data_IF_500808434155
#
_entry.id   IF_500808434155
#
_cell.length_a   1.000
_cell.length_b   1.000
_cell.length_c   1.000
_cell.angle_alpha   90.00
_cell.angle_beta   90.00
_cell.angle_gamma   90.00
#
_symmetry.space_group_name_H-M   'P 1'
#
loop_
_entity.id
_entity.type
_entity.pdbx_description
1 polymer ?
#
# COMPACT_ATOMS: atom_id res chain seq x y z
N UNK A 1 -19.46 11.26 -11.34
CA UNK A 1 -20.26 10.27 -10.36
C UNK A 1 -19.10 9.09 -10.87
N UNK A 2 -18.47 8.62 -9.88
CA UNK A 2 -17.48 7.76 -10.36
C UNK A 2 -17.85 6.17 -10.00
N UNK A 3 -18.05 5.42 -10.33
CA UNK A 3 -18.33 3.76 -10.11
C UNK A 3 -17.18 3.48 -9.35
N UNK A 4 -17.46 2.25 -8.11
CA UNK A 4 -16.72 1.73 -7.35
C UNK A 4 -15.57 0.62 -7.62
N UNK A 5 -16.51 0.17 -9.04
CA UNK A 5 -15.55 -0.83 -9.98
C UNK A 5 -14.40 0.23 -10.96
N UNK A 6 -14.98 1.32 -11.20
CA UNK A 6 -13.71 2.21 -12.10
C UNK A 6 -12.81 2.36 -10.95
N UNK A 7 -13.00 2.75 -9.74
CA UNK A 7 -11.94 3.15 -8.99
C UNK A 7 -10.77 1.79 -8.31
N UNK A 8 -11.60 0.94 -8.46
CA UNK A 8 -10.84 -0.21 -8.00
C UNK A 8 -10.06 -0.96 -9.17
N UNK A 9 -10.04 -0.45 -9.95
CA UNK A 9 -9.06 -0.69 -11.63
C UNK A 9 -7.93 0.09 -11.50
N UNK A 10 -7.56 1.60 -10.52
CA UNK A 10 -7.02 2.20 -9.88
C UNK A 10 -6.21 2.30 -8.78
N UNK A 11 -6.74 2.24 -7.99
CA UNK A 11 -6.41 1.65 -6.18
C UNK A 11 -6.87 0.31 -5.84
N UNK A 12 -5.84 0.14 -4.25
CA UNK A 12 -6.29 -1.05 -3.76
C UNK A 12 -7.76 -0.41 -3.04
N UNK A 13 -8.18 -1.84 -2.99
CA UNK A 13 -9.69 -1.71 -2.03
C UNK A 13 -9.66 -1.14 -0.65
N UNK A 14 -8.57 -1.58 -0.12
CA UNK A 14 -7.69 -1.19 1.48
C UNK A 14 -8.05 0.49 1.04
N UNK A 15 -7.28 0.85 0.10
CA UNK A 15 -7.10 2.66 0.25
C UNK A 15 -8.92 3.13 0.25
N UNK A 16 -9.32 2.51 -0.49
CA UNK A 16 -11.10 2.87 -0.80
C UNK A 16 -11.46 2.95 0.86
N UNK A 17 -11.47 1.81 1.12
CA UNK A 17 -11.87 1.35 2.68
C UNK A 17 -11.39 2.43 3.69
N UNK A 18 -9.93 2.48 3.35
CA UNK A 18 -9.23 4.10 4.71
C UNK A 18 -9.90 5.64 4.56
N UNK A 19 -10.61 5.42 2.95
CA UNK A 19 -11.21 7.11 3.08
C UNK A 19 -12.51 6.60 3.59
N UNK A 20 -13.44 5.98 3.20
CA UNK A 20 -14.55 5.60 4.12
C UNK A 20 -14.56 5.63 5.76
N UNK A 21 -13.29 5.10 5.66
CA UNK A 21 -13.16 5.23 7.63
C UNK A 21 -12.75 6.64 8.10
N UNK A 22 -11.70 7.32 7.29
CA UNK A 22 -11.80 8.64 7.80
C UNK A 22 -12.74 9.47 8.01
N UNK A 23 -13.88 9.39 7.56
CA UNK A 23 -14.67 10.47 8.43
C UNK A 23 -15.61 9.59 9.37
N UNK A 24 -16.55 10.39 10.31
CA UNK A 24 -17.66 10.06 10.42
C UNK A 24 -18.62 9.56 9.64
N UNK A 25 -19.41 8.35 10.40
CA UNK A 25 -20.17 7.47 9.04
C UNK A 25 -21.56 7.88 9.00
N UNK A 26 -21.30 9.28 9.74
CA UNK A 26 -22.97 10.14 9.47
C UNK A 26 -23.06 11.18 9.01
N UNK A 27 -21.68 12.58 9.15
CA UNK A 27 -21.36 12.91 8.31
C UNK A 27 -21.10 12.93 6.56
N UNK A 28 -21.52 13.96 5.76
CA UNK A 28 -21.07 13.89 4.46
C UNK A 28 -19.95 13.80 4.17
N UNK A 29 -19.42 12.40 3.48
CA UNK A 29 -17.80 12.86 2.79
C UNK A 29 -17.70 13.02 1.07
N UNK A 30 -16.84 13.38 1.29
CA UNK A 30 -16.22 14.09 0.03
C UNK A 30 -15.66 12.69 -0.68
N UNK A 31 -15.60 12.12 -1.98
CA UNK A 31 -15.14 11.13 -2.54
C UNK A 31 -14.38 11.28 -3.53
N UNK A 32 -12.91 11.74 -3.61
CA UNK A 32 -12.28 11.77 -5.09
C UNK A 32 -10.91 11.30 -4.98
N UNK A 33 -10.29 11.17 -6.24
CA UNK A 33 -9.44 10.49 -6.48
C UNK A 33 -8.46 11.36 -5.61
N UNK A 34 -7.97 12.53 -5.38
CA UNK A 34 -6.87 13.27 -4.20
C UNK A 34 -6.86 12.36 -2.57
N UNK A 35 -8.68 12.08 -2.17
CA UNK A 35 -8.12 11.28 -1.23
C UNK A 35 -8.11 9.98 -1.04
N UNK A 36 -7.92 9.02 -2.32
CA UNK A 36 -7.64 7.82 -2.58
C UNK A 36 -5.98 7.63 -2.53
N UNK A 37 -5.53 8.94 -3.23
CA UNK A 37 -3.85 8.91 -2.90
C UNK A 37 -3.15 9.30 -1.75
N UNK A 38 -3.85 10.05 -1.26
CA UNK A 38 -3.52 10.62 -0.12
C UNK A 38 -3.48 8.94 1.26
N UNK A 39 -4.65 8.17 0.92
CA UNK A 39 -5.03 7.11 1.45
C UNK A 39 -4.15 5.82 1.04
N UNK A 40 -3.69 5.80 0.42
CA UNK A 40 -2.92 5.08 -0.23
C UNK A 40 -1.45 5.22 0.26
N UNK A 41 -0.98 6.81 0.38
CA UNK A 41 0.35 7.20 0.50
C UNK A 41 0.33 6.92 1.84
N UNK A 42 -0.40 6.73 3.11
CA UNK A 42 -0.75 6.14 4.51
C UNK A 42 -0.76 4.66 4.81
N UNK A 43 -1.70 3.80 3.93
CA UNK A 43 -1.31 2.49 3.96
C UNK A 43 0.04 2.46 4.09
N UNK A 44 0.71 3.11 2.44
CA UNK A 44 2.18 2.77 1.98
C UNK A 44 2.84 3.18 3.19
N UNK A 45 2.97 3.80 4.39
CA UNK A 45 3.62 4.19 5.66
C UNK A 45 3.65 3.20 6.44
N UNK A 46 2.02 2.91 6.87
CA UNK A 46 1.85 1.40 7.23
C UNK A 46 2.67 -0.02 6.88
N UNK A 47 2.38 -0.21 5.79
CA UNK A 47 2.68 -1.26 5.12
C UNK A 47 4.59 -1.05 5.54
N UNK A 48 5.42 -0.22 4.82
CA UNK A 48 6.69 -0.11 5.12
C UNK A 48 6.98 -0.23 7.21
N UNK A 49 6.28 -0.08 7.80
CA UNK A 49 6.67 0.23 9.11
C UNK A 49 6.66 -1.49 9.80
N UNK A 50 5.66 -2.30 9.11
CA UNK A 50 5.39 -3.47 9.34
C UNK A 50 6.51 -4.56 8.16
N UNK A 51 7.27 -3.84 7.07
CA UNK A 51 8.01 -4.71 6.36
C UNK A 51 9.37 -4.40 7.25
N UNK A 52 9.49 -3.16 7.92
CA UNK A 52 10.67 -2.85 8.93
C UNK A 52 10.93 -3.79 9.78
N UNK A 53 9.71 -4.14 10.54
CA UNK A 53 9.35 -4.33 12.04
C UNK A 53 8.58 -5.51 12.38
N UNK A 54 9.41 -6.36 11.54
CA UNK A 54 8.02 -7.80 11.58
C UNK A 54 7.49 -8.33 12.93
N UNK A 55 6.73 -7.56 13.99
CA UNK A 55 6.61 -7.64 15.52
C UNK A 55 5.23 -8.83 15.47
N UNK A 56 5.03 -9.71 16.06
CA UNK A 56 3.84 -10.28 15.68
C UNK A 56 2.79 -9.34 16.38
N UNK A 57 1.49 -9.78 15.84
CA UNK A 57 0.20 -9.12 16.00
C UNK A 57 0.24 -9.29 17.55
N UNK A 58 -0.35 -7.98 18.30
CA UNK A 58 -0.66 -8.25 19.93
C UNK A 58 -2.43 -8.28 20.17
N UNK A 59 -2.26 -7.24 21.13
CA UNK A 59 -4.30 -7.17 21.47
C UNK A 59 -3.93 -4.88 20.50
N UNK A 60 -5.21 -4.82 20.44
CA UNK A 60 -5.84 -3.20 19.83
C UNK A 60 -5.46 -2.99 21.03
N UNK A 61 -5.09 -1.68 20.89
CA UNK A 61 -4.92 -0.67 22.40
C UNK A 61 -6.65 -0.09 22.80
N UNK A 62 -6.41 -0.22 24.11
CA UNK A 62 -7.55 0.64 24.66
C UNK A 62 -8.00 1.74 23.94
N UNK A 63 -7.09 2.73 23.62
CA UNK A 63 -7.46 3.50 23.36
C UNK A 63 -8.57 3.56 21.59
N UNK A 64 -8.31 2.71 21.23
CA UNK A 64 -8.50 2.49 20.18
C UNK A 64 -10.15 1.72 19.58
N UNK A 65 -10.08 1.24 21.06
CA UNK A 65 -11.44 0.19 21.03
C UNK A 65 -12.40 1.01 21.49
N UNK A 66 -11.80 2.44 22.32
CA UNK A 66 -12.79 3.22 23.25
C UNK A 66 -12.94 3.85 22.18
N UNK A 67 -12.12 4.55 21.27
CA UNK A 67 -12.73 5.41 20.04
C UNK A 67 -13.97 4.69 19.03
N UNK A 68 -13.63 3.23 19.00
CA UNK A 68 -15.00 2.64 18.48
C UNK A 68 -16.08 2.48 19.16
N UNK A 69 -16.18 2.27 20.55
CA UNK A 69 -16.88 2.38 20.94
C UNK A 69 -17.52 3.50 21.31
N UNK A 70 -17.13 4.79 21.03
CA UNK A 70 -17.83 6.08 21.02
C UNK A 70 -18.23 6.15 19.81
N UNK A 71 -19.75 5.83 19.44
CA UNK A 71 -20.56 5.90 18.43
C UNK A 71 -19.32 5.86 16.74
N UNK A 72 -19.02 4.50 16.87
CA UNK A 72 -17.44 4.46 15.94
C UNK A 72 -17.32 5.34 15.19
N UNK A 73 -16.17 6.24 16.06
CA UNK A 73 -15.70 7.49 15.88
C UNK A 73 -13.93 7.01 15.23
N UNK A 74 -14.33 6.46 13.87
CA UNK A 74 -13.20 6.13 13.64
C UNK A 74 -12.17 7.23 13.07
N UNK A 75 -12.71 8.00 13.25
CA UNK A 75 -11.53 9.45 12.66
C UNK A 75 -10.26 9.41 13.78
N UNK A 76 -10.93 9.08 15.33
CA UNK A 76 -10.23 9.02 16.20
C UNK A 76 -8.94 7.75 16.02
N UNK A 77 -10.35 6.41 15.91
CA UNK A 77 -9.24 5.33 16.14
C UNK A 77 -8.18 5.55 14.82
N UNK A 78 -8.35 6.05 14.01
CA UNK A 78 -7.37 6.13 12.56
C UNK A 78 -6.37 7.14 13.32
N UNK A 79 -6.46 7.90 13.93
CA UNK A 79 -5.53 9.10 14.43
C UNK A 79 -4.07 7.96 15.81
N UNK A 80 -5.52 7.16 15.90
CA UNK A 80 -4.25 5.72 16.86
C UNK A 80 -3.79 5.32 16.59
N UNK A 81 -3.84 4.93 14.95
CA UNK A 81 -3.11 3.79 14.64
C UNK A 81 -1.45 5.18 13.64
N UNK A 82 -1.67 5.95 13.37
CA UNK A 82 -0.74 6.89 12.97
C UNK A 82 -0.03 6.92 14.25
N UNK A 83 -0.22 6.93 15.13
CA UNK A 83 0.36 6.86 16.35
C UNK A 83 1.37 5.72 16.60
N UNK A 84 0.38 4.66 16.54
CA UNK A 84 0.78 3.67 16.82
C UNK A 84 2.11 3.21 15.71
N UNK A 85 2.40 3.30 14.77
CA UNK A 85 2.97 3.38 13.29
C UNK A 85 5.08 3.53 13.83
N UNK A 86 5.02 4.40 14.97
CA UNK A 86 6.17 5.16 15.60
C UNK A 86 6.64 4.18 16.85
N UNK A 87 5.35 3.54 17.50
CA UNK A 87 5.49 2.93 18.96
C UNK A 87 5.56 1.80 19.11
N UNK A 88 3.97 1.06 18.72
CA UNK A 88 3.83 -0.47 18.73
C UNK A 88 3.01 -0.89 17.23
N UNK A 89 4.02 -1.42 16.97
CA UNK A 89 3.62 -2.46 15.58
C UNK A 89 3.07 -3.57 15.77
N UNK A 90 3.21 -4.19 16.72
CA UNK A 90 2.10 -5.33 17.11
C UNK A 90 0.56 -5.07 17.06
N UNK A 91 0.69 -3.71 18.09
CA UNK A 91 -0.74 -3.22 18.36
C UNK A 91 -1.44 -2.53 16.85
N UNK A 92 -0.45 -2.07 15.96
CA UNK A 92 -0.92 -1.49 15.01
C UNK A 92 -1.66 -2.69 14.05
N UNK A 93 -0.65 -3.77 13.83
CA UNK A 93 -1.56 -4.72 13.02
C UNK A 93 -2.81 -5.43 13.71
N UNK A 94 -2.49 -5.71 15.02
CA UNK A 94 -4.21 -6.00 16.03
C UNK A 94 -5.28 -5.41 15.57
N UNK A 95 -5.13 -3.54 15.70
CA UNK A 95 -5.72 -2.57 15.16
C UNK A 95 -5.99 -1.98 14.17
N UNK A 96 -5.30 -2.56 13.12
CA UNK A 96 -5.48 -2.64 11.79
C UNK A 96 -6.27 -3.96 11.11
N UNK A 97 -6.34 -5.11 12.09
CA UNK A 97 -6.95 -6.20 11.85
C UNK A 97 -8.46 -6.05 11.78
N UNK A 98 -8.44 -5.20 13.01
CA UNK A 98 -9.80 -5.25 13.36
C UNK A 98 -11.14 -4.28 12.47
N UNK A 99 -10.56 -3.47 11.88
CA UNK A 99 -11.17 -2.63 10.98
C UNK A 99 -11.21 -3.38 9.25
N UNK A 100 -10.31 -3.94 9.59
CA UNK A 100 -10.24 -4.69 7.92
C UNK A 100 -8.68 -3.97 6.81
N UNK A 101 -7.90 -3.66 7.38
CA UNK A 101 -6.62 -2.55 7.00
C UNK A 101 -5.47 -3.96 7.05
N UNK A 102 -4.72 -3.77 6.02
CA UNK A 102 -3.16 -4.46 6.19
C UNK A 102 -3.45 -5.79 6.36
N UNK A 103 -4.43 -6.21 5.65
CA UNK A 103 -5.08 -7.94 4.84
C UNK A 103 -3.82 -8.40 4.37
N UNK A 104 -2.73 -7.71 3.58
CA UNK A 104 -2.09 -8.04 2.68
C UNK A 104 -0.52 -8.46 3.45
N UNK A 105 0.16 -9.39 2.97
CA UNK A 105 1.56 -8.86 3.38
C UNK A 105 2.08 -7.93 2.19
N UNK A 106 3.14 -7.22 3.10
CA UNK A 106 3.75 -6.42 2.35
C UNK A 106 4.53 -6.36 1.15
N UNK A 107 5.02 -7.52 0.65
CA UNK A 107 5.22 -7.74 -0.69
C UNK A 107 3.79 -8.09 -1.61
N UNK A 108 3.19 -8.31 -1.03
CA UNK A 108 1.90 -8.19 -1.96
C UNK A 108 1.12 -7.16 -2.27
N UNK A 109 1.23 -6.36 -1.21
CA UNK A 109 0.99 -4.66 -1.34
C UNK A 109 1.86 -3.94 -2.27
N UNK A 110 3.12 -4.25 -2.10
CA UNK A 110 4.15 -3.34 -3.36
C UNK A 110 4.00 -3.95 -4.50
N UNK A 111 3.95 -5.18 -4.60
CA UNK A 111 4.14 -5.96 -5.75
C UNK A 111 3.31 -5.88 -6.71
N UNK A 112 1.89 -6.59 -5.73
CA UNK A 112 0.82 -7.20 -6.76
C UNK A 112 0.73 -8.79 -6.41
N UNK A 113 0.08 -9.35 -7.38
CA UNK A 113 -0.33 -10.60 -7.04
C UNK A 113 1.12 -11.49 -8.13
N UNK A 114 1.09 -12.94 -7.90
CA UNK A 114 2.27 -13.34 -8.32
C UNK A 114 2.39 -13.71 -9.92
N UNK A 115 1.15 -13.68 -10.22
CA UNK A 115 1.09 -13.95 -11.82
C UNK A 115 1.41 -12.50 -12.33
N UNK A 116 1.37 -11.27 -12.13
CA UNK A 116 1.85 -9.89 -12.79
C UNK A 116 3.50 -9.96 -12.20
N UNK A 117 3.99 -10.49 -10.89
CA UNK A 117 5.00 -10.17 -10.23
C UNK A 117 6.38 -11.38 -11.79
N UNK A 118 5.71 -12.38 -11.88
CA UNK A 118 6.61 -12.87 -12.55
C UNK A 118 6.95 -12.56 -13.95
N UNK A 119 5.90 -11.60 -14.44
CA UNK A 119 5.97 -10.80 -16.10
C UNK A 119 7.19 -9.92 -15.93
N UNK A 120 6.82 -9.40 -14.29
CA UNK A 120 7.57 -8.06 -13.81
C UNK A 120 9.08 -8.40 -14.00
N UNK A 121 9.45 -9.33 -13.19
CA UNK A 121 10.83 -9.86 -13.11
C UNK A 121 11.36 -10.31 -14.29
N UNK A 122 10.32 -11.14 -15.32
CA UNK A 122 11.27 -11.12 -16.41
C UNK A 122 11.82 -10.18 -17.63
N UNK A 123 10.71 -9.26 -17.75
CA UNK A 123 10.94 -8.11 -18.03
C UNK A 123 12.47 -7.28 -17.25
N UNK A 124 12.86 -7.22 -16.25
CA UNK A 124 13.60 -6.48 -15.10
C UNK A 124 14.99 -7.82 -15.78
N UNK A 125 14.76 -8.89 -15.49
CA UNK A 125 15.56 -9.63 -16.14
C UNK A 125 16.36 -9.27 -17.42
N UNK A 126 15.63 -9.32 -18.98
CA UNK A 126 15.99 -8.48 -19.88
C UNK A 126 16.35 -7.60 -19.83
N UNK A 127 15.88 -6.77 -19.24
CA UNK A 127 16.72 -5.11 -19.20
C UNK A 127 17.88 -5.36 -18.44
N UNK A 128 18.29 -5.92 -17.75
CA UNK A 128 19.60 -5.85 -17.01
C UNK A 128 20.42 -7.18 -17.72
N UNK A 129 19.98 -8.16 -18.82
CA UNK A 129 20.85 -8.67 -19.32
C UNK A 129 20.95 -7.89 -20.65
N UNK A 130 20.26 -6.78 -21.44
CA UNK A 130 20.53 -5.73 -22.48
C UNK A 130 21.91 -4.66 -21.94
N UNK A 131 21.67 -4.80 -20.56
CA UNK A 131 22.71 -3.42 -19.94
C UNK A 131 24.13 -4.47 -19.75
N UNK A 132 24.12 -5.55 -19.43
CA UNK A 132 25.23 -6.22 -19.41
C UNK A 132 25.90 -6.74 -20.89
N UNK A 133 25.21 -6.61 -21.66
CA UNK A 133 25.57 -6.42 -23.05
C UNK A 133 25.78 -5.20 -23.49
N UNK A 134 25.57 -3.95 -23.13
CA UNK A 134 25.83 -2.53 -23.78
C UNK A 134 24.73 -2.50 -24.83
N UNK A 135 23.46 -3.09 -24.88
CA UNK A 135 22.49 -2.68 -25.60
C UNK A 135 21.55 -1.25 -24.75
N UNK A 136 21.69 -0.63 -24.86
CA UNK A 136 21.19 0.45 -24.28
C UNK A 136 19.45 0.69 -24.65
N UNK A 137 19.60 0.67 -25.56
CA UNK A 137 18.38 0.78 -26.67
C UNK A 137 17.19 -0.37 -26.53
N UNK A 138 18.04 -1.52 -26.34
CA UNK A 138 17.15 -3.16 -25.95
C UNK A 138 16.61 -2.47 -24.75
N UNK A 139 17.65 -1.92 -23.63
CA UNK A 139 17.14 -2.08 -22.30
C UNK A 139 16.27 -0.46 -21.90
N UNK A 140 16.60 0.54 -22.71
CA UNK A 140 15.31 1.79 -22.57
C UNK A 140 14.20 1.16 -23.32
N UNK A 141 13.62 0.52 -24.40
CA UNK A 141 12.62 -0.57 -24.47
C UNK A 141 11.97 -0.65 -23.63
N UNK A 142 12.66 -1.91 -22.61
CA UNK A 142 12.25 -2.67 -21.51
C UNK A 142 11.43 -1.70 -20.31
N UNK A 143 12.33 -0.79 -20.49
CA UNK A 143 12.08 0.24 -19.29
C UNK A 143 10.83 1.13 -19.55
N UNK A 144 10.70 1.54 -20.65
CA UNK A 144 9.25 2.04 -21.33
C UNK A 144 8.12 1.36 -21.10
N UNK A 145 8.62 -0.05 -21.38
CA UNK A 145 7.20 -1.22 -20.84
C UNK A 145 7.21 -1.36 -19.88
N UNK A 146 8.00 -1.50 -18.76
CA UNK A 146 8.07 -1.57 -17.37
C UNK A 146 7.11 0.00 -17.43
N UNK A 147 8.06 1.02 -17.34
CA UNK A 147 7.03 2.43 -17.12
C UNK A 147 5.83 2.43 -17.56
N UNK A 148 4.81 1.89 -18.57
CA UNK A 148 3.73 2.14 -19.04
C UNK A 148 2.55 0.86 -18.15
N UNK A 149 3.29 -0.12 -17.51
CA UNK A 149 2.90 -0.79 -16.78
C UNK A 149 3.00 0.21 -15.15
N UNK A 150 3.11 0.67 -15.10
CA UNK A 150 2.82 1.99 -13.95
C UNK A 150 4.12 1.07 -13.00
N UNK A 151 5.23 0.59 -13.26
CA UNK A 151 6.13 0.17 -12.51
C UNK A 151 7.46 0.82 -12.64
N UNK A 152 7.68 1.14 -11.06
CA UNK A 152 8.99 1.99 -11.03
C UNK A 152 10.16 0.96 -10.43
N UNK A 153 11.36 1.37 -11.51
CA UNK A 153 12.37 0.89 -11.11
C UNK A 153 13.78 1.66 -9.66
N UNK A 154 14.04 0.67 -9.16
CA UNK A 154 15.16 1.19 -7.82
C UNK A 154 16.34 0.44 -8.25
N UNK A 155 17.42 1.12 -8.83
CA UNK A 155 18.47 0.26 -9.32
C UNK A 155 19.42 0.83 -7.58
N UNK A 156 20.07 -0.09 -7.15
CA UNK A 156 20.48 -0.27 -5.81
C UNK A 156 22.04 -1.47 -6.04
N UNK A 157 22.97 -1.60 -5.37
CA UNK A 157 24.11 -2.06 -5.77
C UNK A 157 23.68 -3.57 -5.24
N UNK A 158 22.75 -3.95 -4.77
CA UNK A 158 22.21 -5.46 -4.52
C UNK A 158 21.73 -5.71 -5.56
N UNK A 159 20.92 -4.93 -6.78
CA UNK A 159 20.74 -5.43 -7.89
C UNK A 159 19.25 -4.54 -8.63
N UNK A 160 18.79 -4.48 -8.99
CA UNK A 160 17.26 -3.68 -9.34
C UNK A 160 16.15 -4.26 -8.35
N UNK A 161 15.68 -3.57 -7.84
CA UNK A 161 14.49 -3.66 -7.49
C UNK A 161 12.67 -2.40 -7.47
N UNK A 162 11.96 -3.36 -7.42
CA UNK A 162 10.71 -2.81 -8.30
C UNK A 162 9.52 -2.19 -7.35
N UNK A 163 8.60 -1.57 -7.74
CA UNK A 163 7.37 -1.29 -6.89
C UNK A 163 6.51 -0.94 -7.82
N UNK A 164 4.97 -0.96 -7.78
CA UNK A 164 4.02 -0.10 -8.15
C UNK A 164 3.81 1.40 -7.98
N UNK A 165 3.50 1.77 -8.58
CA UNK A 165 3.32 3.58 -8.90
C UNK A 165 1.79 3.91 -8.25
#
# INVERSE_FOLDING_TARGET
FHFLRDVLQKFPGEAVRFVLLSAQYRQPQEFNFGLLEEAKKTLDKFYRAIKKNDAPATSPTKAFIEALADDLNTPMAIAELHRLVGEDIGALKACCDLVGLLQQTPEQWFKGDDKDTSIIETLIAKRNAARAAKDFAAADTVRAELTAMNIILDDGPNGTTWRRG
#
